data_IF_868842056683
#
_entry.id   IF_868842056683
#
_cell.length_a   1.000
_cell.length_b   1.000
_cell.length_c   1.000
_cell.angle_alpha   90.00
_cell.angle_beta   90.00
_cell.angle_gamma   90.00
#
_symmetry.space_group_name_H-M   'P 1'
#
loop_
_entity.id
_entity.type
_entity.pdbx_description
1 polymer ?
#
# COMPACT_ATOMS: atom_id res chain seq x y z
N UNK A 1 3.98 -14.75 9.49
CA UNK A 1 4.06 -13.95 8.86
C UNK A 1 2.42 -13.64 9.02
N UNK A 2 1.89 -12.42 8.44
CA UNK A 2 0.42 -12.20 8.63
C UNK A 2 -0.06 -12.27 7.20
N UNK A 3 -1.77 -12.77 7.26
CA UNK A 3 -2.46 -13.04 6.10
C UNK A 3 -2.84 -11.67 5.76
N UNK A 4 -3.27 -10.88 6.32
CA UNK A 4 -3.62 -9.59 5.66
C UNK A 4 -2.97 -8.08 7.16
N UNK A 5 -3.04 -6.86 6.93
CA UNK A 5 -2.56 -6.53 7.55
C UNK A 5 -2.93 -5.12 7.18
N UNK A 6 -3.02 -3.74 7.87
CA UNK A 6 -3.88 -2.28 8.16
C UNK A 6 -2.08 -1.09 8.28
N UNK A 7 -2.04 -0.44 7.31
CA UNK A 7 -1.47 0.27 7.86
C UNK A 7 -1.34 1.73 7.87
N UNK A 8 -1.39 2.64 8.73
CA UNK A 8 -1.93 4.17 8.83
C UNK A 8 -0.61 4.78 8.54
N UNK A 9 -0.95 5.46 7.26
CA UNK A 9 -0.09 6.00 7.49
C UNK A 9 -0.41 8.03 6.99
N UNK A 10 -1.84 8.29 7.72
CA UNK A 10 -2.58 9.33 7.94
C UNK A 10 -1.45 10.65 7.89
N UNK A 11 -1.34 11.85 7.33
CA UNK A 11 -0.53 12.78 8.06
C UNK A 11 0.72 12.79 7.42
N UNK A 12 1.45 11.78 6.77
CA UNK A 12 2.75 11.25 5.93
C UNK A 12 2.52 12.02 4.57
N UNK A 13 3.45 12.71 4.33
CA UNK A 13 3.76 13.04 2.79
C UNK A 13 4.68 11.98 1.91
N UNK A 14 4.52 12.61 0.87
CA UNK A 14 5.67 11.45 -0.01
C UNK A 14 6.46 12.09 -0.04
N UNK A 15 7.64 10.89 0.01
CA UNK A 15 7.46 9.51 -0.33
C UNK A 15 7.40 8.48 0.68
N UNK A 16 7.25 9.19 1.90
CA UNK A 16 7.04 7.87 3.22
C UNK A 16 5.83 7.08 3.14
N UNK A 17 4.57 7.65 2.66
CA UNK A 17 3.74 6.41 2.24
C UNK A 17 3.70 5.03 1.95
N UNK A 18 4.45 5.35 0.82
CA UNK A 18 5.13 4.19 -0.19
C UNK A 18 6.11 3.27 0.63
N UNK A 19 7.14 4.21 1.13
CA UNK A 19 8.22 3.66 1.62
C UNK A 19 7.40 2.56 2.66
N UNK A 20 7.22 3.45 3.64
CA UNK A 20 6.54 2.21 4.76
C UNK A 20 5.69 1.47 4.32
N UNK A 21 4.75 1.42 3.31
CA UNK A 21 4.23 0.31 2.75
C UNK A 21 4.75 -1.23 2.48
N UNK A 22 5.78 -0.35 1.57
CA UNK A 22 6.77 -1.34 1.11
C UNK A 22 8.03 -2.08 2.30
N UNK A 23 8.00 -1.60 3.30
CA UNK A 23 8.72 -2.28 4.65
C UNK A 23 7.69 -3.43 5.15
N UNK A 24 6.38 -2.55 5.66
CA UNK A 24 5.47 -3.69 5.89
C UNK A 24 4.67 -4.53 4.89
N UNK A 25 4.72 -4.95 3.52
CA UNK A 25 4.38 -5.94 2.25
C UNK A 25 5.53 -7.12 3.29
N UNK A 26 6.98 -6.92 3.23
CA UNK A 26 7.91 -7.79 3.86
C UNK A 26 7.31 -8.67 4.92
N UNK A 27 6.44 -8.28 6.01
CA UNK A 27 6.02 -8.68 7.04
C UNK A 27 4.60 -9.79 6.91
N UNK A 28 4.19 -9.57 5.58
CA UNK A 28 2.96 -10.36 5.46
C UNK A 28 3.54 -11.10 4.42
N UNK A 29 2.14 -12.48 4.83
CA UNK A 29 2.53 -13.94 3.57
C UNK A 29 2.86 -13.39 1.98
N UNK A 30 3.33 -14.20 1.35
CA UNK A 30 3.22 -13.94 0.18
C UNK A 30 1.77 -14.23 -0.61
N UNK A 31 0.93 -13.06 -1.36
CA UNK A 31 -0.40 -13.30 -1.94
C UNK A 31 -1.58 -12.90 -0.93
N UNK A 32 -0.87 -12.74 0.22
CA UNK A 32 -1.17 -11.12 1.06
C UNK A 32 -2.07 -9.97 1.26
N UNK A 33 -2.91 -9.69 1.58
CA UNK A 33 -2.89 -8.58 1.60
C UNK A 33 -2.49 -7.47 2.68
N UNK A 34 -2.31 -5.99 2.09
CA UNK A 34 -2.19 -4.50 3.28
C UNK A 34 -2.60 -4.07 2.83
N UNK A 35 -3.72 -3.26 3.53
CA UNK A 35 -4.54 -2.33 3.54
C UNK A 35 -3.52 -0.89 3.67
N UNK A 36 -3.66 -0.16 3.34
CA UNK A 36 -3.19 1.54 3.71
C UNK A 36 -3.91 2.41 3.26
N UNK A 37 -3.93 3.18 4.71
CA UNK A 37 -4.96 5.16 4.79
C UNK A 37 -3.71 5.65 4.59
N UNK A 38 -4.33 6.61 4.06
CA UNK A 38 -3.15 8.18 3.20
C UNK A 38 -4.05 8.86 3.19
N UNK A 39 -3.78 9.78 3.49
CA UNK A 39 -4.40 11.45 3.54
C UNK A 39 -3.55 12.43 2.01
N UNK A 40 -2.54 12.08 1.86
CA UNK A 40 -1.67 12.92 1.29
C UNK A 40 -2.41 12.59 -0.25
N UNK A 41 -2.46 13.68 -1.61
CA UNK A 41 -3.13 13.31 -2.66
C UNK A 41 -1.86 12.84 -3.38
N UNK A 42 -0.74 13.18 -3.49
CA UNK A 42 -0.01 12.10 -4.07
C UNK A 42 0.68 10.75 -4.14
N UNK A 43 -0.33 9.75 -3.24
CA UNK A 43 -0.19 8.77 -2.70
C UNK A 43 -1.26 7.77 -3.96
N UNK A 44 -2.16 8.25 -4.44
CA UNK A 44 -2.90 7.34 -5.47
C UNK A 44 -1.90 7.11 -6.74
N UNK A 45 -0.94 8.17 -7.12
CA UNK A 45 -0.30 7.98 -8.24
C UNK A 45 1.08 6.93 -7.89
N UNK A 46 1.40 7.59 -6.35
CA UNK A 46 2.80 7.03 -6.10
C UNK A 46 2.81 5.52 -5.82
N UNK A 47 1.15 5.06 -5.32
CA UNK A 47 0.89 3.71 -5.27
C UNK A 47 0.62 3.03 -6.45
N UNK A 48 0.43 3.01 -7.49
CA UNK A 48 0.07 2.86 -9.09
C UNK A 48 1.12 2.74 -9.84
N UNK A 49 2.64 3.55 -9.21
CA UNK A 49 3.92 3.84 -9.81
C UNK A 49 4.95 2.35 -9.16
N UNK A 50 4.66 2.51 -7.76
CA UNK A 50 4.87 1.57 -7.20
C UNK A 50 4.40 0.14 -7.11
N UNK A 51 3.55 -0.10 -7.65
CA UNK A 51 2.86 -1.44 -8.18
C UNK A 51 3.41 -2.16 -9.29
N UNK A 52 3.53 -0.92 -10.19
CA UNK A 52 4.20 -1.24 -11.30
C UNK A 52 5.68 -1.84 -11.47
N UNK A 53 6.50 -0.61 -10.48
CA UNK A 53 7.49 -1.27 -10.20
C UNK A 53 8.15 -2.32 -9.46
N UNK A 54 7.50 -3.04 -8.42
CA UNK A 54 7.62 -3.74 -7.83
C UNK A 54 7.03 -4.92 -8.01
N UNK A 55 5.66 -5.13 -8.96
CA UNK A 55 5.10 -6.48 -9.07
C UNK A 55 4.16 -6.59 -7.80
N UNK A 56 3.99 -5.88 -6.92
CA UNK A 56 2.75 -5.77 -6.00
C UNK A 56 1.66 -5.37 -6.34
N UNK A 57 0.55 -6.07 -6.22
CA UNK A 57 -0.52 -5.53 -6.76
C UNK A 57 -1.39 -4.89 -6.32
N UNK A 58 -1.90 -4.19 -6.82
CA UNK A 58 -2.42 -2.88 -6.77
C UNK A 58 -4.19 -3.25 -6.98
N UNK A 59 -5.02 -4.00 -5.78
CA UNK A 59 -5.87 -4.34 -6.29
C UNK A 59 -6.91 -3.18 -5.86
N UNK A 60 -7.06 -2.17 -5.02
CA UNK A 60 -8.10 -0.98 -5.00
C UNK A 60 -7.46 0.09 -4.87
N UNK A 61 -8.25 1.39 -4.77
CA UNK A 61 -7.70 2.36 -4.77
C UNK A 61 -9.05 3.40 -4.25
N UNK A 62 -9.01 3.42 -3.40
CA UNK A 62 -10.57 4.36 -3.06
C UNK A 62 -10.29 5.70 -2.29
N UNK A 63 -11.22 6.76 -2.50
CA UNK A 63 -11.27 7.97 -1.58
C UNK A 63 -12.23 7.95 -0.49
N UNK A 64 -13.08 8.61 0.29
CA UNK A 64 -13.55 8.17 1.20
C UNK A 64 -13.21 9.69 2.47
N UNK A 65 -13.99 10.61 2.79
CA UNK A 65 -13.94 12.03 3.39
C UNK A 65 -12.68 12.27 3.91
N UNK A 66 -11.52 12.33 2.40
CA UNK A 66 -10.02 13.37 2.76
C UNK A 66 -9.29 11.55 2.74
N UNK A 67 -9.63 10.65 3.04
CA UNK A 67 -9.08 9.33 3.36
C UNK A 67 -8.75 8.61 2.40
N UNK A 68 -7.87 8.20 1.59
CA UNK A 68 -7.19 7.41 0.31
C UNK A 68 -7.00 5.72 1.13
N UNK A 69 -7.58 4.95 0.59
CA UNK A 69 -7.47 3.41 0.58
C UNK A 69 -6.87 2.80 -0.29
N UNK A 70 -5.80 2.06 -0.10
CA UNK A 70 -5.41 1.19 -1.12
C UNK A 70 -5.10 -0.07 -0.40
N UNK A 71 -5.41 -1.16 -1.39
CA UNK A 71 -5.25 -2.49 -0.88
C UNK A 71 -4.37 -2.98 -1.64
N UNK A 72 -3.47 -3.41 -0.79
CA UNK A 72 -1.98 -4.16 -2.03
C UNK A 72 -2.50 -5.59 -1.88
N UNK A 73 -1.80 -6.61 -2.89
CA UNK A 73 -1.51 -7.29 -2.48
C UNK A 73 -0.03 -8.17 -3.19
N UNK A 74 0.81 -8.48 -1.33
CA UNK A 74 2.24 -8.97 -1.91
C UNK A 74 2.50 -10.00 -2.62
N UNK A 75 2.97 -9.31 -3.89
CA UNK A 75 2.95 -10.67 -5.10
C UNK A 75 3.96 -11.91 -4.51
N UNK A 76 3.57 -13.12 -5.44
CA UNK A 76 4.39 -13.97 -4.70
C UNK A 76 5.64 -14.74 -4.76
N UNK A 77 6.01 -15.48 -4.24
CA UNK A 77 7.59 -15.92 -4.66
C UNK A 77 8.17 -16.04 -5.84
N UNK A 78 8.57 -15.70 -6.44
CA UNK A 78 9.25 -15.74 -7.97
C UNK A 78 9.38 -17.53 -8.23
#
# INVERSE_FOLDING_TARGET
MTDSATLDVQGLSCPLPVLKANKALRGVAPGATLTVLATDPAAAKDFAAFSEETGHELLSSTAEAGVLRFVLRRRGAP
#
